data_IF_400201835565
#
_entry.id   IF_400201835565
#
_cell.length_a   1.000
_cell.length_b   1.000
_cell.length_c   1.000
_cell.angle_alpha   90.00
_cell.angle_beta   90.00
_cell.angle_gamma   90.00
#
_symmetry.space_group_name_H-M   'P 1'
#
loop_
_entity.id
_entity.type
_entity.pdbx_description
1 polymer ?
#
# COMPACT_ATOMS: atom_id res chain seq x y z
N UNK A 1 0.63 -10.74 13.16
CA UNK A 1 2.04 -11.03 13.18
C UNK A 1 2.76 -11.94 12.18
N UNK A 2 1.93 -12.78 11.37
CA UNK A 2 2.49 -13.50 10.14
C UNK A 2 3.29 -12.65 9.24
N UNK A 3 2.85 -11.48 8.41
CA UNK A 3 3.44 -10.42 8.06
C UNK A 3 4.06 -9.50 8.34
N UNK A 4 4.13 -9.11 10.15
CA UNK A 4 4.99 -8.06 10.23
C UNK A 4 5.87 -7.69 9.66
N UNK A 5 7.03 -8.57 9.72
CA UNK A 5 8.40 -7.98 9.47
C UNK A 5 8.55 -7.65 7.97
N UNK A 6 7.33 -8.03 6.77
CA UNK A 6 7.31 -7.44 5.64
C UNK A 6 6.57 -6.32 5.27
N UNK A 7 5.47 -6.30 6.41
CA UNK A 7 4.42 -5.20 6.20
C UNK A 7 5.92 -4.28 6.25
N UNK A 8 6.31 -3.64 7.98
CA UNK A 8 7.12 -3.00 8.24
C UNK A 8 8.26 -2.47 7.32
N UNK A 9 8.58 -3.41 6.10
CA UNK A 9 9.66 -3.32 5.35
C UNK A 9 9.22 -3.09 4.02
N UNK A 10 8.23 -3.32 3.59
CA UNK A 10 7.62 -3.28 2.11
C UNK A 10 7.71 -2.11 1.31
N UNK A 11 8.20 -1.74 0.20
CA UNK A 11 7.87 -0.70 -0.61
C UNK A 11 6.70 -0.04 -0.90
N UNK A 12 5.98 0.46 -1.17
CA UNK A 12 4.39 1.02 -2.04
C UNK A 12 4.90 0.76 -3.12
N UNK A 13 6.48 0.99 -3.89
CA UNK A 13 6.02 0.77 -5.72
C UNK A 13 8.13 -0.07 -6.13
N UNK A 14 8.24 -0.21 -6.97
CA UNK A 14 9.80 -0.61 -6.92
C UNK A 14 10.33 0.49 -8.06
N UNK A 15 9.36 1.74 -8.53
CA UNK A 15 10.45 3.15 -8.58
C UNK A 15 10.11 4.07 -8.04
N UNK A 16 10.85 5.13 -7.69
CA UNK A 16 10.60 6.55 -6.49
C UNK A 16 9.66 7.04 -7.23
N UNK A 17 9.64 7.16 -8.82
CA UNK A 17 9.11 8.15 -9.97
C UNK A 17 7.70 7.26 -9.83
N UNK A 18 7.11 6.52 -9.44
CA UNK A 18 5.55 6.05 -9.06
C UNK A 18 5.32 6.76 -7.74
N UNK A 19 5.71 5.85 -6.60
CA UNK A 19 5.10 6.08 -4.98
C UNK A 19 6.63 5.45 -4.19
N UNK A 20 6.50 6.21 -3.52
CA UNK A 20 7.24 5.26 -2.31
C UNK A 20 7.79 4.35 -2.19
N UNK A 21 8.77 4.32 -3.10
CA UNK A 21 9.94 3.15 -3.60
C UNK A 21 10.95 2.92 -2.63
N UNK A 22 10.66 2.43 -1.00
CA UNK A 22 11.49 2.97 -0.30
C UNK A 22 11.29 2.19 1.26
N UNK A 23 11.86 1.48 2.04
CA UNK A 23 11.31 0.02 3.24
C UNK A 23 10.22 1.21 4.42
N UNK A 24 9.06 0.78 4.14
CA UNK A 24 8.19 1.46 4.69
C UNK A 24 6.96 2.30 4.19
N UNK A 25 7.53 1.98 2.72
CA UNK A 25 6.73 2.99 1.56
C UNK A 25 5.55 2.51 1.35
N UNK A 26 5.37 0.82 1.55
CA UNK A 26 3.80 0.37 1.52
C UNK A 26 2.75 1.18 3.14
N UNK A 27 3.60 1.31 4.08
CA UNK A 27 2.98 1.42 5.33
C UNK A 27 2.01 3.04 5.40
N UNK A 28 3.48 3.86 4.62
CA UNK A 28 2.75 5.03 4.48
C UNK A 28 1.78 5.69 3.48
N UNK A 29 1.92 4.63 2.40
CA UNK A 29 0.95 5.04 1.07
C UNK A 29 -0.35 4.57 1.78
N UNK A 30 -0.70 3.20 2.21
CA UNK A 30 -2.07 2.77 2.93
C UNK A 30 -3.09 3.75 4.06
N UNK A 31 -2.02 4.39 4.89
CA UNK A 31 -2.68 5.04 5.46
C UNK A 31 -2.86 6.64 5.17
N UNK A 32 -1.94 7.00 3.81
CA UNK A 32 -2.30 8.30 2.77
C UNK A 32 -3.61 8.05 2.08
N UNK A 33 -4.04 6.79 1.67
CA UNK A 33 -5.30 6.77 0.94
C UNK A 33 -6.22 6.54 1.91
N UNK A 34 -6.17 6.06 3.65
CA UNK A 34 -7.46 6.35 4.18
C UNK A 34 -7.70 7.73 4.31
N UNK A 35 -6.33 8.38 4.48
CA UNK A 35 -6.74 9.70 5.59
C UNK A 35 -6.97 10.51 3.46
N UNK A 36 -6.63 9.99 2.63
CA UNK A 36 -7.39 10.75 1.34
C UNK A 36 -8.53 10.39 0.39
N UNK A 37 -9.24 8.76 0.90
CA UNK A 37 -10.62 8.53 1.20
C UNK A 37 -11.37 9.73 1.77
N UNK A 38 -11.17 9.62 3.26
CA UNK A 38 -12.06 10.20 4.00
C UNK A 38 -12.18 11.77 4.29
N UNK A 39 -10.82 12.67 3.53
CA UNK A 39 -11.00 13.84 2.77
C UNK A 39 -11.57 13.93 1.50
N UNK A 40 -11.66 12.85 0.35
CA UNK A 40 -12.73 13.23 -0.44
C UNK A 40 -14.29 12.14 -0.47
N UNK A 41 -14.51 11.67 0.90
CA UNK A 41 -15.80 11.59 1.41
C UNK A 41 -16.84 12.78 2.05
N UNK A 42 -15.74 13.96 2.39
CA UNK A 42 -16.60 14.98 3.13
C UNK A 42 -16.56 16.40 1.04
N UNK A 43 -16.03 15.98 0.53
CA UNK A 43 -16.16 16.55 -0.91
C UNK A 43 -17.37 15.40 -1.32
N UNK A 44 -16.88 14.82 -1.61
CA UNK A 44 -18.46 13.99 -2.48
C UNK A 44 -19.73 14.52 -1.47
N UNK A 45 -19.55 14.08 -0.91
CA UNK A 45 -20.49 14.85 0.42
C UNK A 45 -21.19 15.87 -0.02
N UNK A 46 -20.59 17.05 -0.06
CA UNK A 46 -20.25 18.77 -0.23
C UNK A 46 -21.34 18.66 -1.28
N UNK A 47 -21.03 18.20 -2.69
CA UNK A 47 -21.54 17.91 -4.00
C UNK A 47 -22.75 17.50 -4.34
N UNK A 48 -23.78 16.60 -2.86
CA UNK A 48 -24.54 16.66 -2.90
C UNK A 48 -24.77 14.57 -3.23
N UNK A 49 -23.33 14.13 -3.22
CA UNK A 49 -23.64 12.56 -3.02
C UNK A 49 -23.99 12.18 -1.42
N UNK A 50 -25.04 10.77 -1.66
CA UNK A 50 -24.83 9.50 -0.54
C UNK A 50 -24.17 9.35 -0.45
N UNK A 51 -23.50 9.60 1.04
CA UNK A 51 -22.80 8.35 1.66
C UNK A 51 -23.35 7.00 2.21
N UNK A 52 -22.96 6.13 1.54
CA UNK A 52 -24.01 5.29 1.89
C UNK A 52 -23.00 3.88 2.35
N UNK A 53 -21.70 4.01 2.99
CA UNK A 53 -20.79 3.13 4.19
C UNK A 53 -20.48 3.78 5.28
N UNK A 54 -19.55 2.57 5.85
CA UNK A 54 -19.31 3.35 7.35
C UNK A 54 -17.93 3.80 7.20
N UNK A 55 -17.47 4.19 8.07
CA UNK A 55 -16.13 4.82 7.83
C UNK A 55 -15.05 3.58 8.46
N UNK A 56 -15.61 2.46 8.90
CA UNK A 56 -14.80 1.25 9.25
C UNK A 56 -14.77 0.33 7.65
N UNK A 57 -15.62 0.33 6.70
CA UNK A 57 -15.47 -0.35 5.20
C UNK A 57 -14.14 0.80 4.85
N UNK A 58 -14.44 2.14 4.38
CA UNK A 58 -13.41 2.82 4.05
C UNK A 58 -12.07 2.28 4.42
N UNK A 59 -11.89 2.50 5.78
CA UNK A 59 -10.43 1.89 6.14
C UNK A 59 -10.22 0.72 5.90
N UNK A 60 -11.03 0.12 6.14
CA UNK A 60 -10.76 -1.48 5.59
C UNK A 60 -10.32 -1.95 4.22
N UNK A 61 -10.65 -1.38 3.60
CA UNK A 61 -10.64 -0.98 2.16
C UNK A 61 -9.31 -0.33 2.06
N UNK A 62 -9.02 0.79 2.61
CA UNK A 62 -7.88 1.74 2.28
C UNK A 62 -6.70 1.02 2.73
N UNK A 63 -7.19 -0.27 3.81
CA UNK A 63 -5.52 -0.37 4.19
C UNK A 63 -5.32 -1.65 3.50
N UNK A 64 -6.40 -2.42 3.38
CA UNK A 64 -6.48 -3.67 2.33
C UNK A 64 -5.86 -3.64 0.79
N UNK A 65 -6.28 -2.65 -0.05
CA UNK A 65 -6.25 -2.62 -1.47
C UNK A 65 -5.06 -3.28 -2.02
N UNK A 66 -3.67 -2.97 -1.85
CA UNK A 66 -2.73 -2.80 -1.98
C UNK A 66 -1.85 -4.33 -1.01
N UNK A 67 -2.54 -4.80 -0.15
CA UNK A 67 -2.41 -5.83 0.70
C UNK A 67 -1.33 -7.17 0.31
N UNK A 68 -1.63 -7.06 -0.98
CA UNK A 68 -1.13 -8.46 -2.23
C UNK A 68 0.39 -8.04 -2.53
N UNK A 69 1.10 -6.45 -1.99
CA UNK A 69 2.18 -6.08 -2.32
C UNK A 69 3.46 -6.47 -0.98
N UNK A 70 2.77 -7.18 0.16
CA UNK A 70 3.28 -7.65 1.00
C UNK A 70 4.12 -9.41 0.79
N UNK A 71 3.33 -10.12 -0.34
CA UNK A 71 3.70 -11.42 -0.79
C UNK A 71 2.83 -12.10 -0.77
N UNK A 72 3.33 -13.28 -0.69
CA UNK A 72 2.60 -14.68 -0.75
C UNK A 72 2.51 -15.79 0.60
N UNK A 73 2.61 -16.34 0.95
CA UNK A 73 3.10 -17.49 2.07
C UNK A 73 4.10 -17.66 2.72
N UNK A 74 5.04 -17.48 1.30
CA UNK A 74 6.44 -18.02 1.54
C UNK A 74 7.19 -16.55 0.77
N UNK A 75 6.89 -16.31 0.34
CA UNK A 75 8.41 -14.94 -0.95
C UNK A 75 7.02 -13.53 -0.40
N UNK A 76 8.14 -12.70 -0.17
CA UNK A 76 8.06 -11.04 -0.52
C UNK A 76 8.38 -11.18 -1.96
N UNK A 77 7.04 -10.26 -2.09
CA UNK A 77 6.15 -9.64 -3.31
C UNK A 77 8.12 -8.44 -3.72
N UNK A 78 8.41 -7.61 -3.23
CA UNK A 78 9.28 -6.91 -3.60
C UNK A 78 10.73 -7.86 -2.97
N UNK A 79 11.84 -7.74 -3.99
CA UNK A 79 13.28 -7.87 -3.31
C UNK A 79 14.11 -6.46 -3.92
N UNK A 80 14.84 -6.49 -3.05
CA UNK A 80 15.90 -5.03 -3.42
C UNK A 80 16.77 -5.70 -4.64
N UNK A 81 16.68 -4.45 -5.43
CA UNK A 81 17.46 -4.48 -6.83
C UNK A 81 18.57 -4.69 -6.34
N UNK A 82 19.62 -5.61 -6.91
CA UNK A 82 21.07 -5.68 -6.54
C UNK A 82 21.68 -5.41 -8.23
N UNK A 83 21.32 -5.33 -8.85
CA UNK A 83 21.59 -4.54 -10.39
C UNK A 83 21.91 -3.22 -10.32
N UNK A 84 23.56 -2.38 -9.86
CA UNK A 84 24.09 -1.34 -10.28
C UNK A 84 23.53 -0.20 -11.24
N UNK A 85 23.50 -1.55 -12.43
CA UNK A 85 23.06 -0.36 -13.96
C UNK A 85 21.35 -0.23 -13.83
N UNK A 86 20.40 -0.80 -13.33
CA UNK A 86 19.40 -0.80 -12.98
C UNK A 86 18.98 0.44 -12.09
N UNK A 87 19.91 0.28 -11.01
CA UNK A 87 19.63 1.11 -9.63
C UNK A 87 19.73 2.50 -10.39
N UNK A 88 20.69 2.88 -11.19
CA UNK A 88 21.35 3.68 -11.66
C UNK A 88 20.88 4.61 -12.72
N UNK A 89 20.41 3.45 -13.55
CA UNK A 89 19.75 4.37 -14.93
C UNK A 89 18.44 4.00 -15.31
N UNK A 90 17.82 3.12 -14.35
CA UNK A 90 16.61 3.17 -14.49
C UNK A 90 15.85 3.63 -13.52
N UNK A 91 16.40 3.82 -12.42
CA UNK A 91 15.87 4.56 -10.85
C UNK A 91 15.22 3.29 -10.22
N UNK A 92 15.63 1.94 -10.32
CA UNK A 92 14.95 1.04 -9.86
C UNK A 92 15.51 0.09 -8.75
N UNK A 93 14.56 0.35 -7.74
CA UNK A 93 15.37 -0.26 -5.88
C UNK A 93 14.89 -1.30 -5.24
N UNK A 94 13.69 -1.36 -6.25
CA UNK A 94 13.14 -2.89 -6.19
C UNK A 94 12.43 -3.48 -7.43
N UNK A 95 12.48 -4.69 -7.45
CA UNK A 95 12.52 -5.41 -7.99
C UNK A 95 11.49 -6.59 -8.12
N UNK A 96 10.13 -6.97 -8.59
CA UNK A 96 9.19 -8.15 -8.37
C UNK A 96 10.04 -9.21 -8.39
N UNK A 97 9.33 -10.00 -6.92
CA UNK A 97 10.06 -11.42 -6.86
C UNK A 97 9.78 -12.41 -8.14
N UNK A 98 10.29 -13.43 -8.65
CA UNK A 98 10.12 -13.83 -10.01
C UNK A 98 9.95 -15.35 -9.45
N UNK A 99 10.26 -15.46 -8.09
CA UNK A 99 9.47 -16.95 -7.59
C UNK A 99 8.12 -17.06 -7.37
N UNK A 100 7.68 -15.88 -7.14
CA UNK A 100 6.37 -15.72 -6.89
C UNK A 100 5.47 -16.30 -8.09
N UNK A 101 4.12 -16.99 -7.65
CA UNK A 101 2.83 -17.26 -8.45
C UNK A 101 2.64 -15.52 -8.89
N UNK A 102 2.55 -15.73 -10.43
CA UNK A 102 1.96 -14.64 -11.36
C UNK A 102 0.31 -14.33 -10.51
N UNK A 103 -0.06 -13.06 -9.66
CA UNK A 103 -1.50 -12.96 -9.34
C UNK A 103 -1.49 -11.64 -8.85
N UNK A 104 -2.60 -10.79 -9.98
CA UNK A 104 -2.74 -9.56 -9.31
C UNK A 104 -2.51 -8.54 -8.34
N UNK A 105 -2.21 -7.70 -7.65
CA UNK A 105 -2.16 -7.06 -6.68
C UNK A 105 -3.37 -7.29 -5.58
N UNK A 106 -4.80 -6.60 -5.86
CA UNK A 106 -5.68 -6.62 -5.34
C UNK A 106 -6.59 -8.41 -5.38
N UNK A 107 -5.92 -9.38 -6.69
CA UNK A 107 -6.56 -10.33 -5.99
C UNK A 107 -5.90 -11.11 -4.98
N UNK A 108 -4.76 -11.10 -4.68
CA UNK A 108 -3.50 -11.31 -3.68
C UNK A 108 -4.03 -10.83 -2.80
N UNK A 109 -4.23 -9.71 -2.56
CA UNK A 109 -5.20 -9.02 -1.52
C UNK A 109 -5.99 -9.40 -0.68
N UNK A 110 -7.34 -10.10 -1.60
CA UNK A 110 -8.31 -10.86 -1.88
C UNK A 110 -8.23 -12.13 -0.85
N UNK A 111 -7.30 -12.42 -1.70
CA UNK A 111 -6.75 -14.29 -1.22
C UNK A 111 -6.01 -14.42 0.03
N UNK A 112 -5.29 -13.60 0.56
CA UNK A 112 -4.59 -13.50 1.59
C UNK A 112 -5.79 -13.08 2.78
N UNK A 113 -6.55 -12.16 2.90
CA UNK A 113 -7.97 -11.82 3.69
C UNK A 113 -8.81 -13.25 3.85
N UNK A 114 -9.15 -13.64 2.81
CA UNK A 114 -9.74 -15.00 2.91
C UNK A 114 -8.35 -16.26 3.21
N UNK A 115 -7.71 -16.55 3.13
CA UNK A 115 -6.63 -17.52 3.78
C UNK A 115 -6.81 -17.30 5.71
N UNK A 116 -6.41 -15.85 5.82
CA UNK A 116 -6.12 -15.68 7.09
C UNK A 116 -7.73 -16.19 7.80
N UNK A 117 -9.04 -16.53 7.09
CA UNK A 117 -10.18 -16.23 7.65
C UNK A 117 -10.82 -14.78 7.99
N UNK A 118 -10.66 -13.69 7.21
CA UNK A 118 -10.68 -12.25 7.81
C UNK A 118 -12.13 -12.16 6.69
N UNK A 119 -13.33 -11.66 7.31
CA UNK A 119 -14.18 -11.60 6.34
C UNK A 119 -14.30 -10.19 5.89
N UNK A 120 -14.31 -10.41 4.68
CA UNK A 120 -14.50 -9.11 3.96
C UNK A 120 -16.35 -9.33 3.26
N UNK A 121 -16.89 -7.81 3.48
CA UNK A 121 -18.27 -7.53 2.46
C UNK A 121 -18.07 -7.31 1.37
N UNK A 122 -19.62 -7.53 0.83
CA UNK A 122 -19.38 -7.31 -0.44
C UNK A 122 -19.09 -5.88 -1.26
N UNK A 123 -19.15 -5.29 -0.51
CA UNK A 123 -18.65 -3.98 -0.73
C UNK A 123 -17.79 -3.74 -0.47
N UNK A 124 -16.75 -4.02 0.64
CA UNK A 124 -15.04 -3.69 0.67
C UNK A 124 -14.58 -4.73 -0.25
N UNK A 125 -15.22 -6.00 -0.82
CA UNK A 125 -14.50 -6.88 -1.68
C UNK A 125 -14.69 -5.70 -2.94
N UNK A 126 -15.38 -5.64 -3.60
CA UNK A 126 -15.35 -4.24 -4.54
C UNK A 126 -14.89 -3.10 -4.81
N UNK A 127 -14.81 -2.90 -3.28
CA UNK A 127 -13.65 -1.30 -3.39
C UNK A 127 -12.10 -1.75 -3.43
N UNK A 128 -11.72 -2.75 -3.02
CA UNK A 128 -10.60 -3.91 -3.28
C UNK A 128 -10.02 -3.91 -4.49
N UNK A 129 -10.93 -4.69 -5.07
CA UNK A 129 -11.05 -5.47 -6.07
C UNK A 129 -10.58 -4.20 -7.53
N UNK A 130 -11.42 -3.10 -7.15
CA UNK A 130 -11.33 -1.91 -8.31
C UNK A 130 -10.47 -0.95 -8.12
N UNK A 131 -9.75 -1.22 -7.18
CA UNK A 131 -8.86 -0.05 -6.25
C UNK A 131 -7.88 0.53 -7.51
N UNK A 132 -7.29 -0.30 -8.12
CA UNK A 132 -6.15 -0.06 -9.33
C UNK A 132 -6.95 0.53 -10.86
N UNK A 133 -7.99 0.80 -10.78
CA UNK A 133 -9.06 1.25 -11.53
C UNK A 133 -8.71 0.38 -13.30
N UNK A 134 -8.73 1.36 -14.20
CA UNK A 134 -8.26 0.96 -15.67
C UNK A 134 -7.22 0.47 -15.66
N UNK A 135 -5.84 0.54 -14.66
CA UNK A 135 -4.79 -0.13 -14.84
C UNK A 135 -4.59 -1.52 -14.74
N UNK A 136 -5.32 -1.88 -14.41
CA UNK A 136 -6.28 -3.75 -14.29
C UNK A 136 -7.34 -3.68 -15.13
N UNK A 137 -7.11 -4.29 -16.57
CA UNK A 137 -8.13 -4.71 -17.82
C UNK A 137 -9.43 -4.97 -17.15
N UNK A 138 -9.08 -6.18 -16.18
CA UNK A 138 -10.50 -6.64 -15.46
C UNK A 138 -10.98 -6.14 -15.27
N UNK A 139 -10.83 -4.89 -14.56
CA UNK A 139 -11.70 -3.49 -14.23
C UNK A 139 -12.63 -2.99 -15.02
N UNK A 140 -12.35 -2.67 -16.10
CA UNK A 140 -12.73 -2.12 -17.13
C UNK A 140 -14.49 -2.20 -17.07
N UNK A 141 -14.84 -3.40 -17.08
CA UNK A 141 -16.31 -3.76 -16.67
C UNK A 141 -16.90 -3.13 -15.71
N UNK A 142 -16.47 -2.67 -14.79
CA UNK A 142 -16.91 -2.55 -13.25
C UNK A 142 -16.99 -0.75 -13.76
N UNK A 143 -15.87 -0.33 -14.64
CA UNK A 143 -15.83 1.32 -14.09
C UNK A 143 -16.04 2.17 -15.45
N UNK A 144 -16.28 1.09 -16.44
CA UNK A 144 -16.86 1.62 -17.62
C UNK A 144 -18.20 0.78 -18.57
N UNK A 145 -19.25 1.26 -17.44
CA UNK A 145 -20.33 1.26 -17.87
C UNK A 145 -21.45 2.44 -18.10
N UNK A 146 -22.66 2.23 -19.02
CA UNK A 146 -23.37 2.56 -19.32
C UNK A 146 -24.82 2.40 -18.94
N UNK A 147 -24.85 1.04 -18.17
CA UNK A 147 -25.91 0.20 -18.08
C UNK A 147 -26.48 0.60 -16.36
N UNK A 148 -27.48 0.93 -15.94
CA UNK A 148 -27.71 1.15 -14.53
C UNK A 148 -27.72 -0.20 -13.53
N UNK A 149 -27.85 -1.23 -14.07
CA UNK A 149 -28.34 -2.20 -13.45
C UNK A 149 -26.52 -2.74 -13.28
N UNK A 150 -25.33 -2.45 -14.06
CA UNK A 150 -24.01 -2.55 -14.21
C UNK A 150 -23.04 -1.44 -12.95
N UNK A 151 -23.47 -0.38 -12.91
CA UNK A 151 -23.18 0.26 -11.53
C UNK A 151 -23.18 -0.04 -10.40
N UNK A 152 -22.09 0.28 -9.76
CA UNK A 152 -21.90 -0.06 -8.36
C UNK A 152 -23.20 0.77 -7.82
N UNK A 153 -23.59 0.29 -6.50
CA UNK A 153 -24.72 0.61 -5.50
C UNK A 153 -24.22 1.45 -4.74
N UNK A 154 -22.75 1.33 -4.40
CA UNK A 154 -22.16 2.56 -3.11
C UNK A 154 -21.53 3.19 -4.12
N UNK A 155 -20.81 3.88 -3.60
CA UNK A 155 -19.52 5.48 -4.00
C UNK A 155 -18.13 4.48 -3.29
N UNK A 156 -18.29 3.80 -2.28
CA UNK A 156 -16.87 3.31 -1.46
C UNK A 156 -16.00 2.92 -2.92
N UNK A 157 -16.09 2.03 -3.78
CA UNK A 157 -15.29 1.60 -4.71
C UNK A 157 -14.56 2.64 -5.95
N UNK A 158 -15.53 3.31 -6.15
CA UNK A 158 -15.01 4.80 -6.61
C UNK A 158 -14.26 5.61 -5.97
N UNK A 159 -14.49 5.81 -4.44
CA UNK A 159 -13.69 6.60 -3.46
C UNK A 159 -12.13 6.25 -3.45
N UNK A 160 -12.61 4.85 -3.36
CA UNK A 160 -10.91 4.13 -3.04
C UNK A 160 -10.03 4.17 -4.45
N UNK A 161 -10.68 3.80 -5.17
CA UNK A 161 -9.91 3.95 -6.70
C UNK A 161 -9.34 5.24 -6.95
N UNK A 162 -10.71 6.54 -6.13
CA UNK A 162 -9.84 7.92 -6.37
C UNK A 162 -8.94 8.38 -5.87
N UNK A 163 -8.80 8.07 -4.42
CA UNK A 163 -8.36 8.29 -3.23
C UNK A 163 -6.65 7.65 -3.79
N UNK A 164 -6.30 6.37 -3.80
CA UNK A 164 -5.24 5.85 -3.99
C UNK A 164 -5.00 6.39 -5.45
N UNK A 165 -5.60 7.25 -6.53
CA UNK A 165 -4.93 7.62 -7.97
C UNK A 165 -4.32 8.79 -7.45
N UNK A 166 -5.15 9.58 -6.73
CA UNK A 166 -4.86 11.24 -6.14
C UNK A 166 -3.42 10.78 -5.47
N UNK A 167 -3.38 10.35 -3.84
CA UNK A 167 -2.57 10.19 -3.18
C UNK A 167 -1.22 9.53 -4.28
N UNK A 168 -1.85 8.85 -4.77
CA UNK A 168 -0.23 8.00 -5.71
C UNK A 168 0.96 9.52 -6.14
N UNK A 169 -0.37 10.14 -6.92
CA UNK A 169 -0.08 11.23 -7.78
C UNK A 169 0.69 12.70 -6.79
N UNK A 170 0.11 12.75 -5.69
CA UNK A 170 0.30 13.42 -4.75
C UNK A 170 1.94 13.05 -4.15
N UNK A 171 2.30 11.73 -4.06
CA UNK A 171 3.29 11.07 -3.50
C UNK A 171 4.46 11.55 -4.41
N UNK A 172 4.07 11.19 -5.79
CA UNK A 172 4.99 11.29 -6.90
C UNK A 172 5.66 13.06 -6.99
N UNK A 173 4.73 13.35 -6.38
CA UNK A 173 4.92 15.27 -7.16
C UNK A 173 6.11 15.09 -5.84
N UNK A 174 5.71 15.13 -4.44
CA UNK A 174 6.76 14.96 -3.39
C UNK A 174 7.65 14.51 -3.82
N UNK A 175 8.08 13.17 -3.89
CA UNK A 175 9.49 12.88 -4.56
C UNK A 175 10.25 13.49 -5.77
N UNK A 176 9.17 14.08 -7.01
CA UNK A 176 9.77 15.09 -7.97
C UNK A 176 10.45 16.51 -7.31
N UNK A 177 9.74 16.95 -6.41
CA UNK A 177 10.05 18.44 -5.65
C UNK A 177 11.20 17.80 -4.93
N UNK A 178 11.40 16.91 -3.91
CA UNK A 178 12.60 16.39 -3.03
C UNK A 178 13.83 16.33 -3.95
N UNK A 179 13.36 15.60 -4.98
CA UNK A 179 14.92 15.59 -5.78
C UNK A 179 15.85 16.66 -6.24
N UNK A 180 15.43 17.79 -6.17
CA UNK A 180 15.51 19.30 -6.28
C UNK A 180 16.26 19.48 -4.93
N UNK A 181 16.36 19.11 -4.14
CA UNK A 181 16.60 19.44 -2.18
C UNK A 181 17.41 18.04 -2.20
N UNK A 182 17.43 16.88 -2.63
CA UNK A 182 18.30 15.86 -1.81
C UNK A 182 18.85 14.98 -2.80
N UNK A 183 19.70 14.80 -3.73
CA UNK A 183 20.51 13.62 -4.24
C UNK A 183 21.37 12.92 -2.95
N UNK A 184 21.95 13.63 -1.98
CA UNK A 184 22.95 13.53 -1.17
C UNK A 184 22.05 12.82 0.11
N UNK A 185 21.04 13.12 0.70
CA UNK A 185 20.71 13.01 2.14
C UNK A 185 20.08 11.47 1.98
N UNK A 186 19.22 11.17 0.59
CA UNK A 186 18.34 9.85 0.31
C UNK A 186 19.31 8.62 0.87
N UNK A 187 20.55 8.41 0.03
CA UNK A 187 21.19 6.88 -0.17
C UNK A 187 21.94 7.39 1.53
N UNK A 188 22.41 7.85 2.37
CA UNK A 188 22.98 7.68 3.55
C UNK A 188 21.66 7.20 4.99
N UNK A 189 20.16 7.51 4.64
CA UNK A 189 18.92 7.55 5.30
C UNK A 189 18.70 5.53 5.14
N UNK A 190 18.62 5.44 3.86
CA UNK A 190 18.60 3.91 3.62
C UNK A 190 19.21 3.15 4.05
N UNK A 191 20.49 3.62 3.66
CA UNK A 191 21.70 2.85 4.47
C UNK A 191 21.48 2.29 6.29
N UNK A 192 21.17 3.95 6.58
CA UNK A 192 21.32 3.82 8.00
C UNK A 192 20.34 3.03 8.42
N UNK A 193 18.92 3.02 8.08
CA UNK A 193 17.75 2.44 8.90
C UNK A 193 18.30 1.02 8.57
N UNK A 194 18.79 0.39 7.32
CA UNK A 194 18.93 -0.99 7.27
C UNK A 194 20.42 -1.10 8.59
N UNK A 195 20.47 -0.29 8.67
CA UNK A 195 21.99 -0.82 9.99
C UNK A 195 21.35 -0.93 11.17
N UNK A 196 20.21 0.51 11.42
CA UNK A 196 19.79 0.16 12.58
C UNK A 196 18.27 -0.72 12.66
N UNK A 197 17.56 -1.01 11.74
CA UNK A 197 16.65 -2.21 11.61
C UNK A 197 17.94 -3.50 12.07
N UNK A 198 18.73 -3.80 11.17
CA UNK A 198 19.00 -5.22 10.86
C UNK A 198 20.46 -4.68 12.32
N UNK A 199 20.85 -4.09 12.63
CA UNK A 199 21.06 -3.80 14.42
C UNK A 199 19.92 -4.24 15.45
N UNK A 200 18.80 -3.54 15.39
CA UNK A 200 17.92 -3.75 16.70
C UNK A 200 16.94 -5.49 16.17
N UNK A 201 16.96 -5.53 14.90
CA UNK A 201 16.86 -7.02 15.03
C UNK A 201 17.95 -7.77 15.73
N UNK A 202 19.32 -8.41 15.66
CA UNK A 202 20.32 -8.27 16.19
C UNK A 202 20.35 -8.59 17.36
N UNK A 203 20.07 -7.58 18.02
CA UNK A 203 20.09 -7.46 19.65
C UNK A 203 19.22 -8.00 20.23
N UNK A 204 17.50 -7.77 19.47
CA UNK A 204 16.87 -8.42 19.81
C UNK A 204 16.43 -10.18 19.80
N UNK A 205 17.56 -10.67 18.90
CA UNK A 205 17.45 -12.08 18.91
C UNK A 205 18.11 -12.30 19.86
N UNK A 206 19.27 -11.94 20.47
CA UNK A 206 20.39 -12.27 21.26
C UNK A 206 19.77 -12.26 22.80
N UNK A 207 18.37 -11.17 23.14
CA UNK A 207 18.07 -11.28 23.78
C UNK A 207 16.35 -11.05 24.91
N UNK A 208 15.84 -11.37 24.48
CA UNK A 208 14.37 -12.10 25.30
C UNK A 208 12.96 -11.74 24.28
N UNK A 209 12.14 -12.86 24.77
CA UNK A 209 11.14 -12.85 23.98
C UNK A 209 9.99 -11.86 23.98
N UNK A 210 9.58 -11.71 22.25
CA UNK A 210 8.21 -10.75 22.31
C UNK A 210 7.76 -9.79 22.95
N UNK A 211 8.43 -8.75 22.41
CA UNK A 211 7.29 -7.20 22.53
C UNK A 211 6.58 -7.06 21.12
N UNK A 212 5.02 -7.42 21.78
CA UNK A 212 4.35 -7.16 20.78
C UNK A 212 4.32 -6.05 19.24
N UNK A 213 3.94 -6.36 18.11
CA UNK A 213 3.96 -5.15 16.91
C UNK A 213 2.81 -3.54 17.97
N UNK A 214 2.44 -4.42 18.50
CA UNK A 214 1.15 -3.69 19.22
C UNK A 214 2.12 -2.56 20.26
N UNK A 215 3.31 -2.83 20.97
CA UNK A 215 4.21 -2.00 21.74
C UNK A 215 4.63 -1.40 20.86
N UNK A 216 5.19 -1.51 19.80
CA UNK A 216 6.21 -0.81 18.91
C UNK A 216 5.42 0.55 18.19
N UNK A 217 4.24 -0.37 17.84
CA UNK A 217 3.26 0.51 16.93
C UNK A 217 2.99 1.39 17.91
N UNK A 218 2.25 1.74 19.31
CA UNK A 218 2.26 2.44 19.90
C UNK A 218 3.26 3.41 20.96
N UNK A 219 4.50 3.07 20.62
CA UNK A 219 6.04 3.57 21.11
C UNK A 219 5.90 4.75 19.64
N UNK A 220 5.49 4.51 18.64
CA UNK A 220 5.64 4.91 17.46
C UNK A 220 5.04 6.37 16.54
N UNK A 221 3.67 5.57 17.26
CA UNK A 221 2.19 6.36 17.12
C UNK A 221 1.17 6.79 18.03
N UNK A 222 1.95 6.15 19.45
CA UNK A 222 0.49 6.47 20.45
C UNK A 222 1.01 8.26 21.17
N UNK A 223 0.06 8.68 21.48
CA UNK A 223 -0.06 9.95 21.51
C UNK A 223 0.92 11.06 22.03
N UNK A 224 1.52 12.41 21.35
CA UNK A 224 1.20 13.47 22.14
C UNK A 224 0.02 14.30 21.85
#
# INVERSE_FOLDING_TARGET
>A
DFFEDRIIVAPASGKPNYHYAFAGGYVLHVLHIVDTARKLTKVYESIGAVIDYTDEELVFAGLHHDLGKVGDLEHEYYLVQEDDWRRKKLNEWFTQNPEMQFMGVTDRALWLLQHFDVKVSQLEWLAIKVSDGMYDDANVQYLKTFKPEHSFQSSLPYLIHWADHMATRAEYTEWKYSEKKTTEKVNKSVTNIKQAVGKQVKEKVETQPSASAKDLFDELFGDK
#
